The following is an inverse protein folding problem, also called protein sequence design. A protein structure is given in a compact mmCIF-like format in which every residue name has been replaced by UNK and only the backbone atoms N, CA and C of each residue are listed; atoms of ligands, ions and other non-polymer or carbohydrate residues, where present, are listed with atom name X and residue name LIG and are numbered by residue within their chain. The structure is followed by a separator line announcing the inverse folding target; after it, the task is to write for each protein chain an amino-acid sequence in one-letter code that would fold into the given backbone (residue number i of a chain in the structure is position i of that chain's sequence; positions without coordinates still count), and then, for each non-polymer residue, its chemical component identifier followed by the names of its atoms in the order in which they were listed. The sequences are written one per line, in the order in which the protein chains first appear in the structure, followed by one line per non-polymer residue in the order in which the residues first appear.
data_IF_714630461949
#
_entry.id   IF_714630461949
#
_cell.length_a   1.000
_cell.length_b   1.000
_cell.length_c   1.000
_cell.angle_alpha   90.00
_cell.angle_beta   90.00
_cell.angle_gamma   90.00
#
_symmetry.space_group_name_H-M   'P 1'
#
loop_
_entity.id
_entity.type
_entity.pdbx_description
1 polymer ?
#
# COMPACT_ATOMS: atom_id res chain seq x y z
N UNK A 1 -0.77 18.20 4.51
CA UNK A 1 -1.08 17.01 3.82
C UNK A 1 -0.06 16.70 2.83
N UNK A 2 0.52 15.77 2.93
CA UNK A 2 2.02 15.49 2.37
C UNK A 2 1.20 13.95 1.47
N UNK A 3 1.60 14.37 0.08
CA UNK A 3 1.42 13.72 -0.77
C UNK A 3 2.56 12.58 -1.34
N UNK A 4 2.82 11.90 -1.73
CA UNK A 4 3.61 10.63 -1.93
C UNK A 4 3.21 9.68 -2.99
N UNK A 5 3.97 9.82 -4.41
CA UNK A 5 3.70 8.64 -5.35
C UNK A 5 4.38 7.14 -5.32
N UNK A 6 4.19 6.46 -5.40
CA UNK A 6 5.18 5.46 -5.27
C UNK A 6 4.38 4.03 -6.38
N UNK A 7 5.72 4.07 -7.53
CA UNK A 7 4.97 2.12 -7.70
C UNK A 7 5.42 1.38 -7.78
N UNK A 8 4.78 0.56 -7.49
CA UNK A 8 4.64 -1.07 -6.64
C UNK A 8 5.46 -1.97 -7.74
N UNK A 9 6.27 -2.56 -7.51
CA UNK A 9 6.59 -3.82 -8.25
C UNK A 9 6.15 -5.18 -7.43
N UNK A 10 6.60 -6.17 -7.82
CA UNK A 10 6.07 -7.68 -7.24
C UNK A 10 6.81 -7.77 -5.83
N UNK A 11 7.61 -7.21 -4.97
CA UNK A 11 8.04 -6.73 -4.18
C UNK A 11 7.46 -6.23 -2.97
N UNK A 12 7.58 -6.42 -2.10
CA UNK A 12 6.92 -5.74 -0.57
C UNK A 12 7.80 -4.92 -0.39
N UNK A 13 7.20 -3.75 -0.77
CA UNK A 13 7.27 -2.23 -0.14
C UNK A 13 6.15 -1.27 0.82
N UNK A 14 6.56 -1.05 1.64
CA UNK A 14 6.33 0.01 2.85
C UNK A 14 5.33 0.93 1.96
N UNK A 15 4.22 1.57 2.49
CA UNK A 15 3.16 2.20 2.18
C UNK A 15 2.86 3.07 3.14
N UNK A 16 2.69 2.57 4.21
CA UNK A 16 2.15 3.65 5.82
C UNK A 16 3.71 3.30 6.71
N UNK A 17 3.67 4.20 7.85
CA UNK A 17 4.59 3.83 8.74
C UNK A 17 3.69 3.64 9.96
N UNK A 18 2.53 3.54 10.47
CA UNK A 18 1.16 3.79 11.23
C UNK A 18 1.13 5.07 12.09
N UNK A 19 2.34 5.98 11.94
CA UNK A 19 2.32 7.15 12.93
C UNK A 19 0.68 8.44 12.55
N UNK A 20 0.37 8.44 11.03
CA UNK A 20 -0.56 9.31 10.64
C UNK A 20 -1.59 8.67 9.81
N UNK A 21 -2.87 8.96 10.18
CA UNK A 21 -3.88 8.38 8.98
C UNK A 21 -3.33 8.63 7.15
N UNK A 22 -4.29 8.18 6.64
CA UNK A 22 -3.79 8.25 4.99
C UNK A 22 -4.65 7.66 3.90
N UNK A 23 -4.89 8.11 3.22
CA UNK A 23 -5.67 7.40 1.91
C UNK A 23 -4.73 6.99 0.99
N UNK A 24 -4.75 5.69 0.55
CA UNK A 24 -4.52 5.16 -0.56
C UNK A 24 -5.12 5.24 -2.36
N UNK A 25 -4.55 5.72 -2.76
CA UNK A 25 -5.54 5.38 -4.49
C UNK A 25 -4.65 4.93 -5.12
N UNK A 26 -5.57 3.59 -5.73
CA UNK A 26 -4.34 1.99 -6.46
C UNK A 26 -5.24 2.61 -7.84
N UNK A 27 -4.30 2.53 -8.78
CA UNK A 27 -4.38 2.59 -10.18
C UNK A 27 -3.72 0.98 -10.47
N UNK A 28 -4.05 0.19 -10.97
CA UNK A 28 -4.10 -1.27 -11.40
C UNK A 28 -4.56 -2.68 -10.14
N UNK A 29 -3.99 -3.40 -10.48
CA UNK A 29 -4.05 -3.84 -9.34
C UNK A 29 -3.07 -4.78 -8.43
N UNK A 30 -3.36 -4.60 -6.98
CA UNK A 30 -2.14 -4.61 -6.24
C UNK A 30 -2.49 -5.78 -5.01
N UNK A 31 -1.61 -6.21 -4.41
CA UNK A 31 -1.80 -6.69 -3.30
C UNK A 31 -1.45 -5.90 -1.79
N UNK A 32 -2.16 -5.95 -1.21
CA UNK A 32 -1.78 -5.71 0.20
C UNK A 32 -2.09 -6.58 1.41
N UNK A 33 -1.16 -6.03 2.94
CA UNK A 33 -0.64 -6.81 3.67
C UNK A 33 -1.12 -5.50 4.90
N UNK A 34 -1.43 -6.20 5.89
CA UNK A 34 -1.54 -5.09 7.09
C UNK A 34 0.12 -6.19 8.34
N UNK A 35 0.91 -5.31 8.25
CA UNK A 35 2.06 -6.12 9.40
C UNK A 35 2.98 -5.07 10.07
N UNK A 36 2.85 -5.08 11.47
CA UNK A 36 4.33 -4.08 11.47
C UNK A 36 5.87 -4.63 10.84
N UNK A 37 5.68 -5.81 10.61
CA UNK A 37 7.08 -6.63 10.06
C UNK A 37 6.87 -6.39 8.56
N UNK A 38 7.97 -6.33 7.64
CA UNK A 38 7.81 -6.70 5.96
C UNK A 38 7.18 -8.29 5.93
N UNK A 39 6.61 -8.56 5.51
CA UNK A 39 5.72 -9.89 5.12
C UNK A 39 6.43 -11.00 4.47
N UNK A 40 6.25 -11.84 4.67
CA UNK A 40 6.93 -12.87 3.92
C UNK A 40 6.97 -13.13 2.24
N UNK A 41 7.78 -13.50 1.65
CA UNK A 41 6.97 -13.46 0.27
C UNK A 41 5.56 -14.10 -0.32
N UNK A 42 5.60 -15.41 -0.04
CA UNK A 42 4.40 -15.57 0.09
C UNK A 42 3.11 -15.54 0.91
N UNK A 43 3.37 -14.19 1.57
CA UNK A 43 2.45 -13.73 2.61
C UNK A 43 0.92 -13.84 1.62
N UNK A 44 -0.37 -13.86 2.41
CA UNK A 44 -1.21 -13.90 1.51
C UNK A 44 -1.66 -12.14 1.68
N UNK A 45 -2.51 -11.97 0.16
CA UNK A 45 -2.76 -10.18 0.57
C UNK A 45 -4.40 -10.19 0.01
N UNK A 46 -4.62 -9.26 0.68
CA UNK A 46 -5.66 -8.42 0.16
C UNK A 46 -5.69 -7.51 -1.03
N UNK A 47 -6.55 -8.24 -2.39
CA UNK A 47 -6.39 -7.96 -3.39
C UNK A 47 -7.62 -6.50 -3.81
N UNK A 48 -6.73 -5.31 -4.15
CA UNK A 48 -7.76 -4.11 -4.07
C UNK A 48 -6.97 -3.56 -5.69
N UNK A 49 -8.31 -3.15 -6.37
CA UNK A 49 -8.06 -3.09 -8.14
C UNK A 49 -8.73 -1.61 -8.13
N UNK A 50 -8.14 -0.49 -8.61
CA UNK A 50 -8.57 0.85 -9.40
C UNK A 50 -9.27 1.40 -8.34
N UNK A 51 -8.63 1.19 -6.74
CA UNK A 51 -9.81 1.73 -5.97
C UNK A 51 -9.31 2.62 -4.81
N UNK A 52 -9.89 3.46 -4.39
CA UNK A 52 -9.40 4.12 -2.75
C UNK A 52 -9.33 3.37 -1.49
N UNK A 53 -8.49 3.11 -0.35
CA UNK A 53 -7.90 2.23 0.48
C UNK A 53 -8.18 3.51 1.86
N UNK A 54 -9.02 4.08 2.87
CA UNK A 54 -8.14 4.31 4.01
C UNK A 54 -7.72 3.62 4.59
N UNK A 55 -6.71 4.28 5.43
CA UNK A 55 -5.90 3.23 6.79
C UNK A 55 -5.46 4.55 7.50
N UNK A 56 -6.11 3.98 8.62
CA UNK A 56 -6.09 4.84 10.16
C UNK A 56 -4.71 4.48 11.42
N UNK A 57 -4.45 4.78 11.47
CA UNK A 57 -3.04 5.16 12.57
C UNK A 57 -3.65 3.91 13.84
N UNK A 58 -2.57 2.95 13.97
CA UNK A 58 -1.08 2.86 13.73
C UNK A 58 -0.90 1.83 12.73
N UNK A 59 -1.65 1.50 11.94
CA UNK A 59 -2.03 0.58 10.74
C UNK A 59 -0.56 0.44 9.80
N UNK A 60 0.23 -0.18 10.08
CA UNK A 60 1.55 -0.40 8.87
C UNK A 60 0.86 -0.96 7.73
N UNK A 61 0.60 -0.52 6.66
CA UNK A 61 0.36 -1.19 5.10
C UNK A 61 1.87 -1.32 4.63
N UNK A 62 2.02 -2.46 4.06
CA UNK A 62 2.82 -2.96 2.81
C UNK A 62 1.86 -3.27 2.11
N UNK A 63 2.26 -3.14 0.57
CA UNK A 63 2.16 -3.16 -0.91
C UNK A 63 2.61 -3.95 -1.68
N UNK A 64 2.03 -4.73 -2.74
CA UNK A 64 2.94 -5.02 -3.95
C UNK A 64 2.43 -5.33 -5.37
N UNK A 65 2.70 -4.55 -6.53
CA UNK A 65 2.17 -6.04 -7.29
C UNK A 65 1.50 -7.06 -7.89
N UNK A 66 0.66 -7.56 -8.07
CA UNK A 66 0.21 -8.74 -8.43
C UNK A 66 0.95 -9.11 -9.80
N UNK A 67 1.30 -10.76 -9.55
CA UNK A 67 2.06 -11.33 -10.42
C UNK A 67 1.79 -10.88 -12.13
N UNK A 68 0.67 -10.38 -12.16
CA UNK A 68 0.29 -10.33 -14.07
C UNK A 68 0.70 -8.60 -14.20
N UNK A 69 0.79 -8.13 -13.17
CA UNK A 69 0.95 -6.52 -13.10
C UNK A 69 2.30 -6.71 -13.42
N UNK A 70 3.00 -5.75 -14.15
CA UNK A 70 5.27 -5.26 -13.92
C UNK A 70 4.90 -4.15 -13.10
N UNK A 71 3.94 -3.03 -13.09
CA UNK A 71 3.71 -2.30 -12.06
C UNK A 71 2.52 -1.48 -11.74
N UNK A 72 2.52 -1.02 -10.43
CA UNK A 72 0.92 -0.26 -10.07
C UNK A 72 1.32 0.93 -9.23
N UNK A 73 0.68 2.05 -9.46
CA UNK A 73 0.57 3.11 -9.23
C UNK A 73 0.15 3.55 -7.98
N UNK A 74 0.37 3.71 -6.78
CA UNK A 74 -0.27 4.27 -5.84
C UNK A 74 0.42 5.56 -5.33
N UNK A 75 -0.79 6.16 -4.81
CA UNK A 75 -0.76 7.71 -4.30
C UNK A 75 -0.93 7.84 -3.01
N UNK A 76 0.18 8.23 -2.21
CA UNK A 76 -0.34 8.02 -0.82
C UNK A 76 -0.73 9.58 0.10
N UNK A 77 -1.88 10.20 0.07
CA UNK A 77 -1.93 11.46 1.31
C UNK A 77 -2.01 11.01 2.21
N UNK A 78 -1.35 11.75 3.03
CA UNK A 78 -0.67 11.74 4.35
C UNK A 78 -1.77 12.84 5.16
N UNK A 79 -2.80 12.61 6.31
CA UNK A 79 -3.43 13.37 7.16
C UNK A 79 -1.97 14.40 7.90
N UNK A 80 -2.32 15.39 8.02
CA UNK A 80 -1.71 16.32 9.16
C UNK A 80 -1.76 15.55 10.35
N UNK A 81 -0.34 15.08 11.39
CA UNK A 81 -0.35 14.50 12.75
C UNK A 81 -0.93 15.60 13.74
#
# INVERSE_FOLDING_TARGET
METVEIMLDQTWQRLTDGTVNATLQITGAAGFHLSAARPGDDAPVLRIVNREMGVTAPSVVWGRALWYEDAVRVVIAKEAP
#
